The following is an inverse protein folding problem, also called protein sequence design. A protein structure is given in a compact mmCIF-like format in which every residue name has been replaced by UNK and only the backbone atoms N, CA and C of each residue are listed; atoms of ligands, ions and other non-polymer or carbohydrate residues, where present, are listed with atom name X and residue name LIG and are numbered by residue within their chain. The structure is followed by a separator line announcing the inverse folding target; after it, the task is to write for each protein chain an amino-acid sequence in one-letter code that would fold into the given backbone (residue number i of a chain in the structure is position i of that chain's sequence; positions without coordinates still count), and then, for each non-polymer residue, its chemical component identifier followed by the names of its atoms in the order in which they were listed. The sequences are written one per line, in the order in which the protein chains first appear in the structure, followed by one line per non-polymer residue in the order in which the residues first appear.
data_IF_209558173716
#
_entry.id   IF_209558173716
#
_cell.length_a   1.000
_cell.length_b   1.000
_cell.length_c   1.000
_cell.angle_alpha   90.00
_cell.angle_beta   90.00
_cell.angle_gamma   90.00
#
_symmetry.space_group_name_H-M   'P 1'
#
loop_
_entity.id
_entity.type
_entity.pdbx_description
1 polymer ?
#
# COMPACT_ATOMS: atom_id res chain seq x y z
N UNK A 1 -7.99 -5.70 -13.38
CA UNK A 1 -8.88 -4.51 -13.20
C UNK A 1 -9.99 -4.55 -14.38
N UNK A 2 -11.33 -5.11 -14.31
CA UNK A 2 -12.72 -4.82 -14.89
C UNK A 2 -12.29 -3.29 -15.99
N UNK A 3 -11.71 -2.93 -17.04
CA UNK A 3 -11.86 -1.38 -17.30
C UNK A 3 -13.07 -0.82 -17.86
N UNK A 4 -13.71 -1.73 -18.57
CA UNK A 4 -14.90 -1.77 -19.64
C UNK A 4 -14.19 -0.66 -20.88
N UNK A 5 -13.15 -0.77 -21.15
CA UNK A 5 -12.74 0.22 -22.10
C UNK A 5 -11.90 -0.15 -23.19
N UNK A 6 -11.70 0.14 -24.33
CA UNK A 6 -11.07 -0.47 -25.72
C UNK A 6 -9.78 0.51 -25.91
N UNK A 7 -8.76 0.19 -26.36
CA UNK A 7 -7.62 1.02 -26.59
C UNK A 7 -6.70 -0.08 -27.66
N UNK A 8 -6.11 0.67 -28.68
CA UNK A 8 -4.65 -0.27 -29.30
C UNK A 8 -4.02 -0.93 -28.46
N UNK A 9 -3.41 0.04 -27.42
CA UNK A 9 -2.37 -0.28 -26.75
C UNK A 9 -2.77 -1.98 -25.94
N UNK A 10 -3.97 -2.30 -25.78
CA UNK A 10 -4.26 -3.38 -25.26
C UNK A 10 -5.33 -4.65 -26.01
N UNK A 11 -6.03 -3.67 -27.05
CA UNK A 11 -7.20 -4.70 -27.92
C UNK A 11 -6.50 -4.75 -29.31
N UNK A 12 -7.31 -6.02 -30.04
CA UNK A 12 -6.86 -5.96 -31.26
C UNK A 12 -7.31 -5.00 -32.52
N UNK A 13 -6.32 -4.98 -34.02
CA UNK A 13 -7.04 -4.47 -34.80
C UNK A 13 -8.94 -4.37 -35.56
N UNK A 14 -8.95 -5.97 -34.59
CA UNK A 14 -10.70 -5.81 -35.05
C UNK A 14 -11.79 -5.27 -34.43
N UNK A 15 -11.25 -4.65 -33.14
CA UNK A 15 -12.17 -3.59 -32.21
C UNK A 15 -12.60 -2.61 -32.72
N UNK A 16 -14.00 -2.46 -33.07
CA UNK A 16 -14.61 -1.43 -33.97
C UNK A 16 -14.73 0.27 -33.19
N UNK A 17 -14.37 -0.11 -32.01
CA UNK A 17 -14.44 1.82 -31.23
C UNK A 17 -13.36 1.31 -29.85
N UNK A 18 -13.03 2.60 -29.81
CA UNK A 18 -11.87 2.88 -28.56
C UNK A 18 -12.28 4.18 -28.39
N UNK A 19 -12.48 4.04 -27.13
CA UNK A 19 -12.81 5.05 -25.82
C UNK A 19 -12.23 6.05 -25.64
N UNK A 20 -12.18 7.56 -25.26
CA UNK A 20 -11.32 8.39 -25.51
C UNK A 20 -10.62 8.21 -23.81
N UNK A 21 -11.81 8.03 -23.32
CA UNK A 21 -11.24 7.57 -21.57
C UNK A 21 -9.81 7.04 -21.63
N UNK A 22 -9.81 5.78 -22.48
CA UNK A 22 -8.95 4.46 -22.56
C UNK A 22 -7.30 5.44 -22.93
N UNK A 23 -7.51 6.58 -23.83
CA UNK A 23 -5.76 7.33 -23.22
C UNK A 23 -5.56 8.19 -22.28
N UNK A 24 -6.64 8.43 -21.25
CA UNK A 24 -5.76 8.71 -19.98
C UNK A 24 -5.60 7.52 -19.44
N UNK A 25 -6.55 6.76 -18.92
CA UNK A 25 -5.79 5.72 -18.29
C UNK A 25 -4.39 5.02 -19.11
N UNK A 26 -4.31 4.67 -20.25
CA UNK A 26 -2.94 4.77 -20.74
C UNK A 26 -2.16 5.60 -20.16
N UNK A 27 -2.54 6.99 -20.29
CA UNK A 27 -1.07 7.75 -19.97
C UNK A 27 -0.90 8.08 -18.63
N UNK A 28 -1.85 7.98 -17.98
CA UNK A 28 -1.71 7.92 -16.54
C UNK A 28 -0.70 6.69 -15.90
N UNK A 29 -1.06 5.50 -16.66
CA UNK A 29 -0.79 4.24 -15.82
C UNK A 29 0.82 4.31 -16.28
N UNK A 30 1.56 4.99 -17.51
CA UNK A 30 2.79 4.92 -18.31
C UNK A 30 3.47 6.34 -17.86
N UNK A 31 2.57 7.78 -17.46
CA UNK A 31 3.40 8.35 -16.41
C UNK A 31 3.67 7.85 -15.05
N UNK A 32 2.88 7.05 -14.26
CA UNK A 32 2.91 6.76 -13.08
C UNK A 32 3.94 4.85 -12.93
N UNK A 33 5.05 5.40 -14.21
CA UNK A 33 5.83 3.75 -14.59
C UNK A 33 4.87 2.56 -14.44
N UNK A 34 3.60 2.38 -14.50
CA UNK A 34 3.05 1.02 -15.07
C UNK A 34 3.25 0.86 -16.27
N UNK A 35 3.58 -0.69 -16.35
CA UNK A 35 3.04 -1.56 -17.28
C UNK A 35 2.05 -2.50 -17.63
N UNK A 36 1.30 -2.28 -18.67
CA UNK A 36 0.71 -3.82 -18.80
C UNK A 36 0.88 -4.97 -19.71
N UNK A 37 0.62 -5.31 -18.11
CA UNK A 37 1.57 -6.79 -18.39
C UNK A 37 0.89 -8.17 -18.52
N UNK A 38 -1.13 -7.79 -18.65
CA UNK A 38 -1.89 -8.95 -19.45
C UNK A 38 -1.76 -9.33 -21.30
N UNK A 39 -1.84 -10.17 -21.35
CA UNK A 39 -1.50 -10.28 -23.04
C UNK A 39 -2.08 -9.48 -23.69
N UNK A 40 -1.87 -8.48 -24.78
CA UNK A 40 -2.06 -7.45 -26.03
C UNK A 40 -3.25 -8.73 -26.50
N UNK A 41 -4.40 -8.27 -27.16
CA UNK A 41 -5.60 -9.12 -27.60
C UNK A 41 -5.77 -10.23 -27.73
N UNK A 42 -5.65 -10.81 -26.50
CA UNK A 42 -6.10 -11.80 -25.91
C UNK A 42 -7.49 -11.69 -25.29
N UNK A 43 -8.89 -11.91 -25.76
CA UNK A 43 -9.71 -11.63 -25.66
C UNK A 43 -10.49 -12.11 -24.10
N UNK A 44 -10.61 -11.23 -23.12
CA UNK A 44 -10.80 -11.49 -21.48
C UNK A 44 -12.20 -11.81 -21.40
N UNK A 45 -13.21 -11.38 -22.36
CA UNK A 45 -15.00 -11.38 -22.69
C UNK A 45 -15.28 -11.92 -23.55
N UNK A 46 -16.56 -12.54 -23.24
CA UNK A 46 -17.24 -13.26 -24.36
C UNK A 46 -18.48 -13.17 -24.47
N UNK A 47 -19.36 -11.81 -24.90
CA UNK A 47 -20.75 -11.82 -24.97
C UNK A 47 -20.95 -12.45 -26.21
N UNK A 48 -22.60 -13.25 -26.16
CA UNK A 48 -23.16 -13.52 -26.99
C UNK A 48 -23.95 -12.59 -28.08
N UNK A 49 -23.66 -12.67 -29.32
CA UNK A 49 -23.49 -12.06 -30.76
C UNK A 49 -22.73 -10.78 -30.33
N UNK A 50 -21.56 -10.65 -29.94
CA UNK A 50 -20.77 -9.65 -29.72
C UNK A 50 -19.21 -9.85 -30.39
N UNK A 51 -18.43 -9.58 -30.59
CA UNK A 51 -17.20 -9.61 -30.99
C UNK A 51 -16.49 -9.91 -29.23
N UNK A 52 -15.49 -10.72 -29.24
CA UNK A 52 -14.50 -11.02 -28.22
C UNK A 52 -14.02 -9.63 -27.76
N UNK A 53 -13.71 -9.11 -26.44
CA UNK A 53 -13.23 -8.05 -26.57
C UNK A 53 -12.38 -8.48 -24.84
N UNK A 54 -11.13 -7.41 -25.38
CA UNK A 54 -9.92 -7.30 -24.08
C UNK A 54 -10.31 -6.14 -23.36
N UNK A 55 -10.81 -6.29 -22.10
CA UNK A 55 -10.79 -4.93 -21.29
C UNK A 55 -10.52 -5.83 -20.00
N UNK A 56 -10.18 -6.46 -19.20
CA UNK A 56 -9.68 -7.21 -17.82
C UNK A 56 -8.01 -6.95 -18.29
N UNK A 57 -7.88 -6.04 -17.54
CA UNK A 57 -6.66 -5.19 -17.57
C UNK A 57 -5.54 -5.67 -16.31
N UNK A 58 -4.20 -6.01 -16.56
CA UNK A 58 -3.47 -6.29 -15.25
C UNK A 58 -2.23 -5.05 -15.69
N UNK A 59 -1.90 -4.14 -15.06
CA UNK A 59 -0.90 -3.23 -14.54
C UNK A 59 0.00 -3.63 -13.85
N UNK A 60 1.43 -3.72 -13.95
CA UNK A 60 2.40 -3.30 -13.05
C UNK A 60 3.93 -2.73 -12.93
N UNK A 61 3.67 -1.80 -11.65
CA UNK A 61 4.92 -1.29 -11.37
C UNK A 61 6.10 -1.84 -11.80
N UNK A 62 7.09 -1.01 -12.73
CA UNK A 62 8.71 -1.12 -13.06
C UNK A 62 9.54 -2.33 -11.97
N UNK A 63 8.90 -2.10 -10.88
CA UNK A 63 9.46 -2.91 -10.08
C UNK A 63 9.16 -4.26 -10.09
N UNK A 64 7.66 -4.38 -10.00
CA UNK A 64 7.06 -6.08 -9.70
C UNK A 64 7.20 -6.07 -11.45
N UNK A 65 7.20 -5.73 -12.34
CA UNK A 65 7.81 -6.31 -13.65
C UNK A 65 8.96 -7.18 -13.68
N UNK A 66 9.78 -6.86 -12.85
CA UNK A 66 11.22 -8.11 -12.81
C UNK A 66 11.08 -8.89 -12.46
N UNK A 67 9.72 -9.52 -11.73
CA UNK A 67 9.55 -10.37 -11.04
C UNK A 67 8.38 -10.89 -11.72
N UNK A 68 7.76 -10.66 -12.39
CA UNK A 68 6.61 -11.07 -13.55
C UNK A 68 7.17 -12.65 -14.14
N UNK A 69 6.51 -13.74 -13.98
CA UNK A 69 7.27 -14.49 -14.62
C UNK A 69 6.16 -15.02 -16.23
N UNK A 70 4.53 -14.39 -15.88
CA UNK A 70 4.33 -15.47 -16.58
C UNK A 70 3.09 -14.50 -16.34
N UNK A 71 1.80 -13.84 -17.91
CA UNK A 71 0.59 -13.51 -17.47
C UNK A 71 -0.46 -14.09 -18.37
N UNK A 72 -1.59 -14.86 -18.47
CA UNK A 72 -2.36 -15.72 -19.23
C UNK A 72 -3.62 -15.36 -18.86
N UNK A 73 -4.44 -15.67 -20.02
CA UNK A 73 -5.91 -15.38 -19.75
C UNK A 73 -6.04 -17.06 -19.64
N UNK A 74 -6.90 -17.75 -18.72
CA UNK A 74 -7.07 -19.12 -18.82
C UNK A 74 -8.13 -19.56 -19.56
N UNK A 75 -8.01 -20.44 -20.17
CA UNK A 75 -8.87 -21.54 -21.02
C UNK A 75 -10.14 -21.83 -20.12
N UNK A 76 -10.01 -22.43 -19.65
CA UNK A 76 -11.08 -23.01 -18.80
C UNK A 76 -12.12 -21.71 -18.28
N UNK A 77 -13.27 -22.15 -18.24
CA UNK A 77 -14.20 -21.06 -18.10
C UNK A 77 -15.87 -21.47 -17.30
N UNK A 78 -15.87 -21.30 -16.71
CA UNK A 78 -16.78 -22.09 -15.06
C UNK A 78 -18.46 -21.62 -15.97
N UNK A 79 -18.70 -20.76 -17.04
CA UNK A 79 -19.86 -20.20 -17.39
C UNK A 79 -20.02 -18.94 -17.43
N UNK A 80 -18.74 -18.58 -17.35
CA UNK A 80 -19.21 -16.66 -17.29
C UNK A 80 -18.50 -15.84 -18.65
N UNK A 81 -19.03 -15.17 -18.67
CA UNK A 81 -19.26 -14.48 -20.09
C UNK A 81 -17.44 -13.33 -19.64
N UNK A 82 -17.12 -13.31 -18.76
CA UNK A 82 -15.62 -13.33 -18.24
C UNK A 82 -14.55 -14.22 -18.30
N UNK A 83 -12.97 -14.05 -18.96
CA UNK A 83 -11.94 -15.18 -18.88
C UNK A 83 -11.09 -14.86 -18.20
N UNK A 84 -10.81 -15.87 -16.80
CA UNK A 84 -9.96 -15.20 -15.51
C UNK A 84 -8.32 -15.25 -16.43
N UNK A 85 -7.76 -14.01 -15.77
CA UNK A 85 -6.41 -13.65 -15.99
C UNK A 85 -5.48 -14.01 -14.72
N UNK A 86 -4.27 -15.05 -15.56
CA UNK A 86 -3.76 -15.64 -13.97
C UNK A 86 -2.22 -15.32 -14.01
N UNK A 87 -1.62 -14.47 -13.11
CA UNK A 87 -0.10 -13.49 -13.24
C UNK A 87 0.62 -14.15 -12.10
N UNK A 88 1.93 -15.28 -12.54
CA UNK A 88 2.66 -15.07 -11.34
C UNK A 88 3.73 -14.60 -11.51
N UNK A 89 4.26 -13.76 -10.35
CA UNK A 89 5.46 -13.45 -9.87
C UNK A 89 6.06 -14.30 -8.68
N UNK A 90 7.78 -14.49 -8.97
CA UNK A 90 8.52 -14.94 -8.76
C UNK A 90 9.53 -13.92 -7.34
N UNK A 91 8.53 -14.32 -6.31
CA UNK A 91 9.20 -13.17 -4.96
C UNK A 91 10.29 -13.63 -4.53
N UNK A 92 11.17 -15.00 -4.91
CA UNK A 92 12.28 -15.51 -4.06
C UNK A 92 13.60 -14.84 -4.35
N UNK A 93 13.53 -13.74 -5.63
CA UNK A 93 14.68 -12.99 -5.97
C UNK A 93 14.26 -11.56 -5.62
N UNK A 94 13.70 -10.99 -4.67
CA UNK A 94 13.19 -10.20 -3.50
C UNK A 94 14.52 -10.20 -2.26
N UNK A 95 15.26 -9.91 -1.89
CA UNK A 95 16.24 -10.31 -0.72
C UNK A 95 15.56 -9.52 0.08
N UNK A 96 14.79 -10.32 0.63
CA UNK A 96 14.00 -10.01 2.31
C UNK A 96 15.23 -9.48 3.27
N UNK A 97 15.14 -8.19 3.60
CA UNK A 97 16.32 -8.20 4.80
C UNK A 97 15.83 -8.59 5.79
N UNK A 98 16.61 -9.76 5.84
CA UNK A 98 16.70 -10.48 7.57
C UNK A 98 16.71 -9.48 8.54
N UNK A 99 16.34 -9.08 9.16
CA UNK A 99 16.30 -8.22 9.92
C UNK A 99 16.03 -9.11 11.55
N UNK A 100 17.18 -9.55 12.30
CA UNK A 100 17.33 -10.20 13.57
C UNK A 100 17.81 -9.31 13.96
N UNK A 101 16.65 -8.84 15.25
CA UNK A 101 16.72 -7.99 16.09
C UNK A 101 16.91 -9.00 17.42
N UNK A 102 18.18 -9.19 18.20
CA UNK A 102 18.40 -10.17 19.35
C UNK A 102 17.49 -9.34 20.05
N UNK A 103 16.54 -8.30 20.07
CA UNK A 103 16.00 -7.86 21.30
C UNK A 103 14.53 -8.18 21.55
N UNK A 104 14.16 -8.79 22.40
CA UNK A 104 12.79 -9.50 22.53
C UNK A 104 11.91 -8.05 22.76
N UNK A 105 10.99 -8.08 22.68
CA UNK A 105 9.79 -6.68 22.97
C UNK A 105 9.86 -7.46 24.32
N UNK A 106 9.89 -8.34 25.23
CA UNK A 106 10.02 -8.48 26.47
C UNK A 106 11.33 -7.93 27.21
N UNK A 107 12.34 -7.91 26.86
CA UNK A 107 13.33 -7.29 27.12
C UNK A 107 13.63 -6.08 26.66
N UNK A 108 13.09 -5.14 25.96
CA UNK A 108 12.67 -3.85 25.45
C UNK A 108 12.81 -2.72 27.08
N UNK A 109 13.67 -2.02 26.89
CA UNK A 109 13.64 -0.93 27.94
C UNK A 109 12.82 -0.09 27.61
N UNK A 110 11.71 0.19 27.75
CA UNK A 110 10.62 1.36 27.56
C UNK A 110 10.83 2.65 27.55
N UNK A 111 11.77 3.02 28.46
CA UNK A 111 12.42 4.23 29.26
C UNK A 111 13.33 5.30 28.26
N UNK A 112 14.50 4.20 27.50
CA UNK A 112 15.58 4.80 26.75
C UNK A 112 14.47 4.51 25.44
N UNK A 113 13.98 3.58 25.07
CA UNK A 113 12.81 3.88 23.85
C UNK A 113 12.17 4.79 23.50
N UNK A 114 11.31 5.38 24.71
CA UNK A 114 10.48 6.50 24.43
C UNK A 114 11.07 8.20 24.59
N UNK A 115 12.64 7.87 25.36
CA UNK A 115 13.81 9.03 25.18
C UNK A 115 13.95 9.01 23.46
N UNK A 116 14.80 8.30 22.91
CA UNK A 116 15.04 8.08 21.53
C UNK A 116 14.14 8.67 20.63
N UNK A 117 12.84 7.91 20.55
CA UNK A 117 11.33 8.80 19.91
C UNK A 117 11.45 10.01 20.28
N UNK A 118 11.34 10.21 21.41
CA UNK A 118 11.08 11.96 21.88
C UNK A 118 11.76 12.81 21.12
N UNK A 119 13.39 12.53 21.02
CA UNK A 119 14.04 13.03 20.67
C UNK A 119 14.07 13.68 19.36
N UNK A 120 13.70 12.13 18.68
CA UNK A 120 13.42 12.30 17.29
C UNK A 120 12.33 13.13 17.03
N UNK A 121 11.23 12.67 17.67
CA UNK A 121 9.81 13.63 17.35
C UNK A 121 10.16 15.40 17.73
N UNK A 122 10.73 15.77 18.54
CA UNK A 122 11.20 16.43 18.90
C UNK A 122 12.04 17.79 17.73
N UNK A 123 12.53 17.02 17.40
CA UNK A 123 13.24 17.75 16.54
C UNK A 123 12.69 17.81 14.63
N UNK A 124 11.10 17.53 14.46
CA UNK A 124 10.63 18.17 13.63
C UNK A 124 9.66 19.06 13.96
N UNK A 125 9.72 19.80 13.03
CA UNK A 125 9.27 21.26 13.38
C UNK A 125 7.89 21.14 13.39
N UNK A 126 6.45 21.31 14.09
CA UNK A 126 5.62 20.39 14.13
C UNK A 126 4.27 21.57 13.28
N UNK A 127 5.08 22.46 12.12
CA UNK A 127 4.06 22.62 11.55
C UNK A 127 3.47 22.24 9.75
N UNK A 128 2.31 22.25 10.07
CA UNK A 128 1.27 21.09 9.15
C UNK A 128 0.65 22.41 8.04
N UNK A 129 1.57 23.02 7.55
CA UNK A 129 1.05 23.80 6.38
C UNK A 129 1.54 23.60 4.77
N UNK A 130 1.85 22.35 4.30
CA UNK A 130 2.05 21.95 3.39
C UNK A 130 2.22 20.33 3.57
N UNK A 131 1.41 19.93 1.87
CA UNK A 131 2.02 18.29 2.00
C UNK A 131 3.01 17.44 2.48
N UNK A 132 4.21 18.28 2.55
CA UNK A 132 5.61 17.31 2.44
C UNK A 132 5.94 17.81 3.60
N UNK A 133 4.97 18.59 4.97
CA UNK A 133 5.32 18.22 6.47
C UNK A 133 4.60 17.20 7.00
N UNK A 134 2.74 17.18 6.05
CA UNK A 134 2.34 15.58 6.87
C UNK A 134 3.37 14.37 6.12
N UNK A 135 3.92 14.28 4.58
CA UNK A 135 4.43 13.60 4.10
C UNK A 135 5.98 13.08 5.36
N UNK A 136 6.55 14.35 5.38
CA UNK A 136 8.06 14.04 6.17
C UNK A 136 7.26 13.67 7.90
N UNK A 137 6.16 14.12 8.43
CA UNK A 137 6.17 13.56 9.75
C UNK A 137 5.49 12.08 9.45
N UNK A 138 4.74 12.12 9.32
CA UNK A 138 4.40 10.12 8.55
C UNK A 138 5.48 9.08 8.57
N UNK A 139 6.27 9.38 7.90
CA UNK A 139 8.09 8.87 7.33
C UNK A 139 8.43 9.01 8.85
N UNK A 140 8.56 10.02 9.71
CA UNK A 140 9.42 9.91 11.13
C UNK A 140 8.51 9.02 11.96
N UNK A 141 7.42 9.02 11.66
CA UNK A 141 6.43 7.86 12.57
C UNK A 141 7.36 6.61 12.63
N UNK A 142 7.81 6.25 11.38
CA UNK A 142 8.32 4.97 10.89
C UNK A 142 9.76 4.46 11.64
N UNK A 143 10.53 5.61 12.18
CA UNK A 143 11.80 5.48 13.01
C UNK A 143 11.52 4.77 14.32
N UNK A 144 10.07 4.46 14.59
CA UNK A 144 9.49 3.84 15.84
C UNK A 144 10.54 2.21 15.61
N UNK A 145 10.99 1.99 14.54
CA UNK A 145 11.65 0.85 14.33
C UNK A 145 13.38 0.93 14.19
N UNK A 146 13.52 2.25 14.15
CA UNK A 146 14.87 2.82 14.21
C UNK A 146 15.50 2.70 15.82
N UNK A 147 14.56 3.13 16.80
CA UNK A 147 14.92 3.23 18.09
C UNK A 147 14.60 1.59 18.50
N UNK A 148 13.79 1.14 17.95
CA UNK A 148 13.35 -0.90 18.62
C UNK A 148 15.31 -1.26 18.48
N UNK A 149 15.57 -0.96 17.27
CA UNK A 149 16.80 -1.94 16.48
C UNK A 149 18.13 -0.83 16.97
N UNK A 150 17.84 0.42 17.43
CA UNK A 150 19.08 0.66 18.33
C UNK A 150 19.42 0.04 19.69
N UNK A 151 18.30 -0.45 20.02
CA UNK A 151 18.77 -1.56 21.53
C UNK A 151 19.00 -2.91 21.19
N UNK A 152 18.84 -2.89 19.85
CA UNK A 152 19.50 -4.59 19.45
C UNK A 152 21.22 -4.50 19.06
N UNK A 153 21.67 -5.92 19.17
CA UNK A 153 23.58 -5.93 18.31
C UNK A 153 22.89 -5.92 16.71
N UNK A 154 23.62 -4.77 16.33
CA UNK A 154 22.95 -4.27 14.91
C UNK A 154 24.01 -5.16 13.91
N UNK A 155 22.80 -5.05 13.10
CA UNK A 155 23.04 -5.31 11.81
C UNK A 155 22.64 -4.35 11.14
N UNK A 156 22.40 -3.30 10.21
CA UNK A 156 21.51 -2.32 9.53
C UNK A 156 22.27 -2.40 7.98
N UNK A 157 21.22 -2.51 7.18
CA UNK A 157 21.44 -2.06 5.82
C UNK A 157 20.48 -1.14 5.29
N UNK A 158 20.82 -0.02 5.14
CA UNK A 158 20.27 1.15 4.90
C UNK A 158 19.26 0.70 3.16
N UNK A 159 17.63 1.02 3.69
CA UNK A 159 16.82 1.25 2.33
C UNK A 159 16.76 2.46 2.10
N UNK A 160 17.11 2.76 0.99
CA UNK A 160 16.80 4.18 0.64
C UNK A 160 15.65 4.44 -0.34
N UNK A 161 14.37 4.69 0.20
CA UNK A 161 13.19 4.99 -0.48
C UNK A 161 13.31 6.62 -1.09
N UNK A 162 12.87 6.60 -2.34
CA UNK A 162 12.72 7.84 -3.22
C UNK A 162 11.32 8.02 -3.02
N UNK A 163 11.34 9.56 -3.19
CA UNK A 163 10.09 10.31 -3.08
C UNK A 163 9.62 10.55 -4.20
N UNK A 164 8.26 10.26 -4.39
CA UNK A 164 7.47 11.01 -5.56
C UNK A 164 6.66 12.14 -5.18
N UNK A 165 6.08 13.10 -5.66
CA UNK A 165 5.69 14.28 -5.57
C UNK A 165 4.44 14.11 -6.35
N UNK A 166 2.93 14.52 -5.88
CA UNK A 166 1.70 14.53 -6.80
C UNK A 166 1.36 16.33 -6.03
N UNK A 167 0.49 16.86 -7.30
CA UNK A 167 0.14 17.91 -7.26
C UNK A 167 -1.22 17.68 -7.12
N UNK A 168 -1.44 18.82 -5.45
CA UNK A 168 -2.88 18.89 -5.39
C UNK A 168 -4.46 20.06 -5.76
N UNK A 169 -5.11 19.62 -6.34
CA UNK A 169 -6.09 21.18 -6.09
C UNK A 169 -7.54 20.91 -5.27
N UNK A 170 -8.26 21.89 -4.64
CA UNK A 170 -9.23 21.84 -3.42
C UNK A 170 -10.27 21.53 -3.67
N UNK A 171 -11.42 21.56 -2.85
CA UNK A 171 -12.49 22.17 -2.57
C UNK A 171 -12.94 21.79 -1.36
N UNK A 172 -13.18 23.41 -0.86
CA UNK A 172 -13.60 23.01 1.37
C UNK A 172 -15.05 22.79 2.21
N UNK A 173 -14.58 22.67 2.85
CA UNK A 173 -15.72 23.05 4.19
C UNK A 173 -17.03 21.39 4.59
N UNK A 174 -16.80 20.88 4.70
CA UNK A 174 -16.83 19.78 6.09
C UNK A 174 -16.87 20.30 7.77
N UNK A 175 -17.95 20.81 7.89
CA UNK A 175 -17.80 20.98 9.57
C UNK A 175 -17.01 19.70 10.31
N UNK A 176 -15.48 19.75 10.27
CA UNK A 176 -15.08 18.77 10.90
C UNK A 176 -14.56 18.81 12.09
N UNK A 177 -14.98 18.79 13.64
CA UNK A 177 -14.47 18.61 14.86
C UNK A 177 -13.26 18.14 15.11
N UNK A 178 -12.38 18.66 15.43
CA UNK A 178 -10.95 18.29 15.77
C UNK A 178 -11.20 16.71 16.61
N UNK A 179 -10.28 15.69 16.37
CA UNK A 179 -10.02 14.81 17.07
C UNK A 179 -9.39 15.18 18.25
N UNK A 180 -9.38 14.81 19.41
CA UNK A 180 -8.89 14.90 20.81
C UNK A 180 -7.88 14.28 21.17
N UNK A 181 -6.78 14.63 21.63
CA UNK A 181 -6.03 13.92 21.64
C UNK A 181 -6.34 12.64 23.03
N UNK A 182 -6.83 12.77 23.51
CA UNK A 182 -7.22 11.84 24.57
C UNK A 182 -7.40 10.99 23.88
N UNK A 183 -8.43 10.83 22.89
CA UNK A 183 -9.73 10.29 22.15
C UNK A 183 -7.97 9.60 21.13
N UNK A 184 -7.54 9.77 20.81
CA UNK A 184 -6.15 9.18 19.50
C UNK A 184 -5.32 8.64 20.63
N UNK A 185 -5.05 8.91 22.24
CA UNK A 185 -4.51 8.19 23.09
C UNK A 185 -5.25 6.93 23.42
N UNK A 186 -6.76 6.75 23.73
CA UNK A 186 -6.96 5.87 23.67
C UNK A 186 -7.11 4.89 22.95
N UNK A 187 -7.20 5.21 21.84
CA UNK A 187 -6.94 4.58 20.47
C UNK A 187 -5.46 3.61 20.11
N UNK A 188 -4.64 4.01 20.27
CA UNK A 188 -3.15 3.97 20.73
C UNK A 188 -2.86 2.79 22.17
N UNK A 189 -3.64 2.87 22.83
CA UNK A 189 -3.48 2.20 23.80
C UNK A 189 -4.06 0.58 23.77
N UNK A 190 -5.42 0.67 23.20
CA UNK A 190 -6.45 -0.35 22.52
C UNK A 190 -6.31 -0.91 21.08
N UNK A 191 -4.42 -0.69 20.54
CA UNK A 191 -4.40 -1.68 19.46
C UNK A 191 -4.26 -3.02 19.42
N UNK A 192 -5.27 -4.23 18.85
CA UNK A 192 -5.35 -5.59 18.67
C UNK A 192 -3.36 -5.73 18.48
N UNK A 193 -3.54 -6.41 20.12
CA UNK A 193 -1.96 -6.60 20.31
C UNK A 193 -1.73 -8.03 19.12
N UNK A 194 -0.40 -8.71 19.10
CA UNK A 194 0.11 -9.88 17.85
C UNK A 194 -0.69 -9.59 16.36
N UNK A 195 -0.99 -8.49 16.35
CA UNK A 195 -1.02 -8.31 14.75
C UNK A 195 0.11 -8.51 14.00
N UNK A 196 0.06 -8.76 12.06
CA UNK A 196 0.99 -9.01 11.73
C UNK A 196 1.26 -7.35 11.41
N UNK A 197 2.55 -6.69 11.49
CA UNK A 197 3.02 -5.44 11.22
C UNK A 197 2.64 -5.38 9.45
N UNK A 198 1.98 -3.74 9.13
CA UNK A 198 1.89 -3.43 7.94
C UNK A 198 3.31 -3.44 7.18
N UNK A 199 3.54 -2.67 5.91
CA UNK A 199 4.61 -2.45 5.11
C UNK A 199 5.92 -1.83 5.72
N UNK A 200 5.61 -0.76 6.92
CA UNK A 200 6.26 -0.19 7.81
C UNK A 200 7.06 -0.92 8.77
N UNK A 201 6.53 -2.30 9.18
CA UNK A 201 6.98 -3.48 10.42
C UNK A 201 6.73 -3.08 11.45
N UNK A 202 5.98 -1.74 11.86
CA UNK A 202 5.91 -1.61 13.24
C UNK A 202 4.94 -2.15 14.06
N UNK A 203 4.78 -3.31 14.92
CA UNK A 203 4.11 -3.95 15.73
C UNK A 203 3.41 -2.87 16.61
N UNK A 204 1.74 -3.02 16.74
CA UNK A 204 1.02 -2.62 17.69
C UNK A 204 1.86 -2.24 19.44
N UNK A 205 2.45 -3.77 19.71
CA UNK A 205 3.10 -2.96 20.73
C UNK A 205 3.86 -1.92 20.60
N UNK A 206 4.90 -1.80 19.78
CA UNK A 206 5.84 -0.70 19.62
C UNK A 206 5.33 0.81 19.77
N UNK A 207 4.06 0.50 19.04
CA UNK A 207 2.75 1.60 19.07
C UNK A 207 2.09 1.86 20.50
N UNK A 208 1.97 1.14 20.84
CA UNK A 208 1.46 1.22 22.45
C UNK A 208 2.45 1.64 23.76
N UNK A 209 3.73 1.13 23.47
CA UNK A 209 4.91 1.53 24.28
C UNK A 209 5.14 3.02 24.18
N UNK A 210 5.19 3.58 22.75
CA UNK A 210 5.28 5.02 22.47
C UNK A 210 4.49 5.89 22.38
N UNK A 211 3.28 5.43 22.71
CA UNK A 211 1.61 6.08 22.54
C UNK A 211 1.92 7.21 22.98
N UNK A 212 2.44 7.42 24.47
CA UNK A 212 2.29 8.91 25.34
C UNK A 212 3.27 9.50 24.75
N UNK A 213 4.57 9.16 23.90
CA UNK A 213 5.37 9.57 23.44
C UNK A 213 4.71 10.63 22.05
N UNK A 214 4.71 9.48 21.04
CA UNK A 214 3.77 9.54 20.21
C UNK A 214 2.28 11.05 19.95
N UNK A 215 1.42 10.59 20.64
CA UNK A 215 0.06 11.05 20.59
C UNK A 215 -0.23 12.57 20.30
N UNK A 216 0.57 13.25 20.61
CA UNK A 216 0.56 14.73 20.76
C UNK A 216 0.60 15.12 18.95
N UNK A 217 1.84 14.48 18.46
CA UNK A 217 2.27 14.07 16.92
C UNK A 217 1.31 13.40 16.27
N UNK A 218 0.87 12.44 16.55
CA UNK A 218 0.25 11.80 15.65
C UNK A 218 -1.18 12.57 16.00
N UNK A 219 -2.21 12.91 16.75
CA UNK A 219 -3.36 14.09 16.91
C UNK A 219 -3.20 15.55 15.87
N UNK A 220 -2.25 15.68 15.82
CA UNK A 220 -1.53 16.92 15.12
C UNK A 220 -1.57 16.54 13.46
N UNK A 221 -1.22 15.70 13.47
CA UNK A 221 -1.07 14.73 11.52
C UNK A 221 -2.24 14.10 11.33
N UNK A 222 -2.92 13.85 12.16
CA UNK A 222 -4.52 13.36 12.09
C UNK A 222 -5.52 14.65 11.30
N UNK A 223 -5.59 15.66 12.39
CA UNK A 223 -5.87 16.56 12.29
C UNK A 223 -5.89 17.23 11.14
N UNK A 224 -4.28 17.58 10.60
CA UNK A 224 -4.09 18.28 9.17
C UNK A 224 -4.42 17.49 8.44
N UNK A 225 -4.00 15.54 8.41
CA UNK A 225 -5.07 15.23 7.14
C UNK A 225 -6.36 15.27 6.95
N UNK A 226 -7.33 15.48 7.85
CA UNK A 226 -8.75 15.50 7.87
C UNK A 226 -8.94 16.98 7.43
N UNK A 227 -8.04 17.91 7.69
CA UNK A 227 -8.65 19.50 7.70
C UNK A 227 -8.37 20.32 5.95
N UNK A 228 -6.98 19.04 5.36
CA UNK A 228 -6.34 19.51 4.48
C UNK A 228 -6.59 18.06 3.48
N UNK A 229 -7.80 17.15 3.54
CA UNK A 229 -7.56 15.81 2.79
C UNK A 229 -6.58 15.49 2.29
N UNK A 230 -5.57 15.81 2.80
CA UNK A 230 -4.20 15.02 2.81
C UNK A 230 -3.65 13.54 3.09
N UNK A 231 -3.94 12.59 2.44
CA UNK A 231 -2.80 11.63 3.32
C UNK A 231 -1.74 11.21 2.77
N UNK A 232 -0.80 11.23 3.82
CA UNK A 232 0.58 10.23 3.39
C UNK A 232 0.43 9.05 2.92
N UNK A 233 1.68 9.96 2.01
CA UNK A 233 2.01 8.26 0.76
C UNK A 233 1.79 6.69 1.19
N UNK A 234 2.70 6.61 2.87
CA UNK A 234 2.82 5.37 3.65
C UNK A 234 1.45 4.81 3.85
N UNK A 235 0.29 5.73 4.28
CA UNK A 235 -1.19 5.03 4.59
C UNK A 235 -1.66 4.50 3.69
N UNK A 236 -1.26 5.23 2.20
CA UNK A 236 -2.36 4.44 1.01
C UNK A 236 -1.71 3.06 0.90
N UNK A 237 -0.35 2.45 1.56
CA UNK A 237 -0.02 1.32 1.34
C UNK A 237 -0.16 0.12 2.51
N UNK A 238 -0.96 -1.20 1.26
CA UNK A 238 -1.38 -2.31 2.04
C UNK A 238 -0.98 -3.18 1.42
N UNK A 239 -0.73 -4.39 2.67
CA UNK A 239 -0.23 -5.63 1.67
C UNK A 239 -1.35 -6.90 2.25
N UNK A 240 -2.04 -7.41 1.13
CA UNK A 240 -3.24 -8.08 1.47
C UNK A 240 -2.55 -9.33 1.19
N UNK A 241 -2.44 -10.57 2.32
CA UNK A 241 -2.11 -11.74 1.58
C UNK A 241 -3.27 -12.62 1.48
N UNK A 242 -3.86 -13.34 0.77
CA UNK A 242 -4.74 -14.26 0.57
C UNK A 242 -4.71 -15.85 0.92
N UNK A 243 -4.77 -15.66 2.23
CA UNK A 243 -4.77 -17.02 3.11
C UNK A 243 -5.74 -17.94 3.11
N UNK A 244 -5.54 -19.02 2.61
CA UNK A 244 -6.59 -20.44 2.16
C UNK A 244 -6.73 -20.41 3.52
N UNK A 245 -8.21 -20.71 3.64
CA UNK A 245 -9.18 -21.24 5.06
C UNK A 245 -8.23 -22.89 4.94
N UNK A 246 -7.56 -22.79 6.47
CA UNK A 246 -7.48 -24.53 6.62
C UNK A 246 -8.50 -25.80 6.03
N UNK A 247 -8.06 -26.59 5.31
CA UNK A 247 -9.44 -27.93 4.84
C UNK A 247 -10.30 -26.95 3.70
N UNK A 248 -9.73 -26.22 2.83
CA UNK A 248 -10.12 -25.74 1.66
C UNK A 248 -8.88 -25.44 0.41
N UNK A 249 -8.31 -26.45 -0.65
CA UNK A 249 -7.50 -26.46 -1.08
C UNK A 249 -7.47 -25.11 -2.36
N UNK A 250 -9.05 -25.37 -3.20
CA UNK A 250 -9.45 -24.64 -4.21
C UNK A 250 -9.51 -23.06 -3.63
N UNK A 251 -8.56 -22.23 -4.53
CA UNK A 251 -8.79 -21.16 -4.49
C UNK A 251 -9.73 -20.20 -5.17
N UNK A 252 -10.96 -21.23 -5.97
CA UNK A 252 -12.00 -20.41 -7.05
C UNK A 252 -13.02 -20.47 -6.02
N UNK A 253 -13.20 -21.26 -4.95
CA UNK A 253 -14.21 -21.18 -4.15
C UNK A 253 -14.32 -19.94 -3.34
N UNK A 254 -15.52 -19.34 -3.58
CA UNK A 254 -15.51 -17.55 -2.75
C UNK A 254 -15.50 -17.66 -1.35
N UNK A 255 -14.96 -18.86 -0.60
CA UNK A 255 -15.27 -19.10 0.89
C UNK A 255 -13.94 -19.66 1.23
N UNK A 256 -13.08 -19.90 0.59
CA UNK A 256 -11.74 -20.70 0.47
C UNK A 256 -10.69 -19.56 0.96
N UNK A 257 -10.94 -18.49 1.15
CA UNK A 257 -10.22 -17.69 1.55
C UNK A 257 -10.95 -16.40 2.59
#
# INVERSE_FOLDING_TARGET
MDADLHHQAWSTSTTCCFNPQAKFLNHLCGSASFRLISPKGIPTRYSKGSSPTVIDLIWANWKLTKFSQRCDVLSENFGSDHQAIVSTFDLSLIPQPMFHNNTSLRKLNHDVFREHIQMNIKKANLQYDSPQDIETTANKISQIMDAYYAQGRNTQTQLNCHKSQDPGNRDSLLDYQEMPTYEILTILENLPSKKVPGPDKIPNELIKIAGQVIVGTITKLFNACLRLGLFPQPWKVATTAIIRKAGKDDYSEPGAY
#
